data_IF_206323671331
#
_entry.id   IF_206323671331
#
_cell.length_a   1.000
_cell.length_b   1.000
_cell.length_c   1.000
_cell.angle_alpha   90.00
_cell.angle_beta   90.00
_cell.angle_gamma   90.00
#
_symmetry.space_group_name_H-M   'P 1'
#
loop_
_entity.id
_entity.type
_entity.pdbx_description
1 polymer ?
#
# COMPACT_ATOMS: atom_id res chain seq x y z
N UNK A 1 -11.03 7.27 5.28
CA UNK A 1 -10.59 6.02 5.03
C UNK A 1 -11.91 5.13 5.45
N UNK A 2 -11.82 3.85 5.51
CA UNK A 2 -12.89 2.83 5.75
C UNK A 2 -13.20 3.21 7.27
N UNK A 3 -12.23 3.28 7.96
CA UNK A 3 -12.85 2.75 8.98
C UNK A 3 -13.42 4.39 9.47
N UNK A 4 -13.21 5.61 9.37
CA UNK A 4 -13.60 6.94 9.58
C UNK A 4 -14.76 7.28 9.24
N UNK A 5 -15.37 6.48 7.69
CA UNK A 5 -16.97 6.34 7.14
C UNK A 5 -17.75 5.48 7.74
N UNK A 6 -17.57 3.81 8.18
CA UNK A 6 -18.06 2.56 8.24
C UNK A 6 -18.13 2.18 9.81
N UNK A 7 -17.11 3.01 10.33
CA UNK A 7 -16.30 2.16 12.11
C UNK A 7 -15.87 0.87 11.77
N UNK A 8 -15.51 0.23 10.80
CA UNK A 8 -15.16 -1.23 10.54
C UNK A 8 -13.64 -0.91 10.17
N UNK A 9 -12.59 -1.68 10.36
CA UNK A 9 -11.45 -1.71 10.11
C UNK A 9 -11.45 -2.53 8.71
N UNK A 10 -10.38 -1.65 7.86
CA UNK A 10 -9.79 -2.47 6.46
C UNK A 10 -9.75 -3.87 6.26
N UNK A 11 -9.24 -4.46 7.34
CA UNK A 11 -8.92 -5.92 7.89
C UNK A 11 -10.06 -6.80 7.55
N UNK A 12 -11.63 -6.29 8.53
CA UNK A 12 -12.64 -6.81 8.38
C UNK A 12 -13.36 -6.73 7.16
N UNK A 13 -13.09 -5.41 6.51
CA UNK A 13 -13.76 -5.19 5.19
C UNK A 13 -13.49 -6.37 4.19
N UNK A 14 -11.70 -6.30 3.98
CA UNK A 14 -11.45 -7.38 3.53
C UNK A 14 -11.66 -9.20 3.50
N UNK A 15 -11.84 -9.13 4.87
CA UNK A 15 -12.08 -10.53 5.09
C UNK A 15 -13.15 -11.06 4.73
N UNK A 16 -14.73 -9.76 4.90
CA UNK A 16 -15.78 -10.37 4.42
C UNK A 16 -15.94 -10.35 2.69
N UNK A 17 -14.94 -9.16 2.59
CA UNK A 17 -15.01 -9.86 0.63
C UNK A 17 -14.29 -11.46 0.14
N UNK A 18 -13.29 -11.39 0.94
CA UNK A 18 -12.90 -12.65 1.02
C UNK A 18 -13.68 -13.96 1.21
N UNK A 19 -14.13 -13.81 2.23
CA UNK A 19 -15.46 -15.16 2.07
C UNK A 19 -16.43 -14.97 1.65
N UNK A 20 -16.70 -14.15 1.22
CA UNK A 20 -17.98 -14.04 0.15
C UNK A 20 -17.13 -14.36 -1.94
N UNK A 21 -16.28 -13.68 -1.75
CA UNK A 21 -15.75 -13.70 -3.39
C UNK A 21 -14.60 -15.24 -3.50
N UNK A 22 -14.23 -15.87 -2.33
CA UNK A 22 -13.06 -16.50 -2.13
C UNK A 22 -12.27 -16.56 -3.22
N UNK A 23 -11.64 -15.64 -3.46
CA UNK A 23 -10.42 -15.57 -4.00
C UNK A 23 -9.65 -16.12 -4.37
N UNK A 24 -8.41 -16.92 -5.25
CA UNK A 24 -7.24 -17.67 -5.64
C UNK A 24 -5.83 -16.76 -4.40
N UNK A 25 -6.50 -15.33 -4.96
CA UNK A 25 -5.24 -14.65 -3.78
C UNK A 25 -5.60 -13.08 -3.47
N UNK A 26 -5.21 -12.72 -2.68
CA UNK A 26 -5.58 -11.14 -2.66
C UNK A 26 -4.01 -9.86 -2.72
N UNK A 27 -4.03 -9.24 -3.55
CA UNK A 27 -3.38 -8.18 -3.21
C UNK A 27 -3.57 -7.03 -3.27
N UNK A 28 -2.98 -6.60 -2.26
CA UNK A 28 -3.02 -5.08 -0.87
C UNK A 28 -2.27 -4.25 -1.94
N UNK A 29 -2.28 -2.98 -1.99
CA UNK A 29 -1.21 -1.74 -2.27
C UNK A 29 -1.83 -0.88 -0.74
N UNK A 30 -0.94 -0.47 -0.65
CA UNK A 30 -0.96 0.36 0.72
C UNK A 30 0.28 1.43 0.31
N UNK A 31 0.20 2.98 1.00
CA UNK A 31 1.53 4.04 1.56
C UNK A 31 1.87 3.33 2.72
N UNK A 32 3.37 3.71 2.74
CA UNK A 32 4.58 2.97 3.71
C UNK A 32 5.14 3.65 4.25
N UNK A 33 5.57 3.82 5.63
CA UNK A 33 6.68 4.51 5.91
C UNK A 33 8.27 3.92 5.38
N UNK A 34 8.96 4.99 5.08
CA UNK A 34 10.19 4.69 4.93
C UNK A 34 11.23 4.56 5.87
N UNK A 35 11.87 3.43 5.99
CA UNK A 35 13.18 3.38 7.18
C UNK A 35 14.06 4.10 6.30
N UNK A 36 14.20 4.52 5.78
CA UNK A 36 15.10 5.47 5.38
C UNK A 36 14.79 7.16 4.76
N UNK A 37 15.37 8.20 4.56
CA UNK A 37 15.14 9.09 3.45
C UNK A 37 15.73 8.89 2.45
N UNK A 38 16.22 8.08 2.33
CA UNK A 38 17.20 7.92 0.10
C UNK A 38 15.58 7.05 -0.21
N UNK A 39 14.52 6.27 0.28
CA UNK A 39 13.70 4.90 0.01
C UNK A 39 12.52 6.01 0.10
N UNK A 40 12.29 6.97 0.35
CA UNK A 40 10.60 7.97 0.72
C UNK A 40 10.87 8.56 -0.96
N UNK A 41 9.46 7.79 -1.46
CA UNK A 41 8.91 7.85 -2.83
C UNK A 41 9.85 7.41 -3.91
N UNK A 42 10.76 6.68 -3.28
CA UNK A 42 11.67 6.18 -4.36
C UNK A 42 11.57 4.66 -4.69
N UNK A 43 11.21 4.26 -3.89
CA UNK A 43 11.01 2.12 -3.98
C UNK A 43 9.94 1.96 -3.69
N UNK A 44 9.66 0.46 -4.88
CA UNK A 44 8.49 -0.06 -4.46
C UNK A 44 8.77 -0.99 -3.38
N UNK A 45 8.02 -1.84 -2.47
CA UNK A 45 8.22 -2.45 -1.63
C UNK A 45 7.02 -3.94 -2.37
N UNK A 46 7.38 -5.06 -1.87
CA UNK A 46 7.08 -5.99 -2.56
C UNK A 46 7.11 -7.53 -1.11
N UNK A 47 5.57 -7.68 -0.87
CA UNK A 47 6.17 -9.25 0.06
C UNK A 47 4.98 -9.74 0.33
N UNK A 48 5.35 -11.19 0.39
CA UNK A 48 4.12 -12.04 1.20
C UNK A 48 3.47 -12.22 2.57
N UNK A 49 4.52 -11.12 3.41
CA UNK A 49 4.34 -11.52 4.77
C UNK A 49 2.60 -10.74 5.46
N UNK A 50 2.33 -10.60 4.52
CA UNK A 50 1.01 -9.11 4.62
C UNK A 50 1.74 -7.89 4.83
N UNK A 51 0.20 -6.75 5.25
CA UNK A 51 0.71 -5.56 5.76
C UNK A 51 -0.36 -5.43 6.56
N UNK A 52 -0.13 -4.68 8.00
CA UNK A 52 -1.15 -3.93 8.83
C UNK A 52 -0.97 -2.55 8.84
N UNK A 53 -2.24 -2.04 7.75
CA UNK A 53 -2.72 -0.50 7.32
C UNK A 53 -2.34 0.49 8.41
N UNK A 54 -1.47 1.41 8.63
CA UNK A 54 -1.14 2.40 9.53
C UNK A 54 -0.56 2.12 10.02
N UNK A 55 0.07 1.41 10.20
CA UNK A 55 1.26 0.87 11.44
C UNK A 55 2.56 1.58 11.02
N UNK A 56 2.50 1.60 9.58
CA UNK A 56 4.01 2.58 9.74
C UNK A 56 4.05 3.74 10.38
N UNK A 57 2.96 4.58 11.05
CA UNK A 57 2.34 5.70 11.65
C UNK A 57 2.37 5.32 12.78
N UNK A 58 2.36 4.02 13.36
CA UNK A 58 1.82 4.31 15.07
C UNK A 58 0.69 3.59 15.68
N UNK A 59 -0.28 3.47 14.43
CA UNK A 59 -1.44 2.86 14.33
C UNK A 59 -1.46 1.37 14.24
N UNK A 60 -2.06 0.73 15.36
CA UNK A 60 -1.75 -0.58 15.38
C UNK A 60 -3.15 -1.00 15.42
N UNK A 61 -3.40 -1.68 13.37
CA UNK A 61 -4.10 -2.20 13.26
C UNK A 61 -4.27 -3.83 13.06
N UNK A 62 -5.69 -4.06 12.35
CA UNK A 62 -5.47 -5.79 12.27
C UNK A 62 -4.80 -6.06 11.11
N UNK A 63 -3.62 -6.87 10.55
CA UNK A 63 -2.78 -7.24 9.59
C UNK A 63 -4.00 -7.70 8.51
N UNK A 64 -3.86 -7.67 7.28
CA UNK A 64 -4.01 -8.31 6.37
C UNK A 64 -3.02 -8.91 5.14
N UNK A 65 -3.31 -10.68 5.89
CA UNK A 65 -2.20 -11.44 5.69
C UNK A 65 -3.03 -12.76 5.02
N UNK A 66 -2.22 -13.60 4.85
CA UNK A 66 -2.74 -15.30 4.70
C UNK A 66 -3.21 -15.71 5.87
N UNK A 67 -2.49 -15.73 6.93
CA UNK A 67 -2.36 -16.14 8.15
C UNK A 67 -4.05 -15.78 8.71
N UNK A 68 -4.20 -14.33 8.43
CA UNK A 68 -5.96 -13.86 8.79
C UNK A 68 -6.78 -14.04 7.65
N UNK A 69 -6.25 -14.20 6.55
CA UNK A 69 -7.82 -14.24 5.48
C UNK A 69 -7.55 -16.00 5.03
N UNK A 70 -6.64 -16.84 4.95
CA UNK A 70 -6.98 -17.85 5.00
C UNK A 70 -6.53 -18.05 3.42
N UNK A 71 -6.00 -17.28 2.47
CA UNK A 71 -5.62 -17.23 1.00
C UNK A 71 -4.20 -16.28 0.80
N UNK A 72 -3.69 -16.75 -0.09
CA UNK A 72 -2.45 -16.36 -0.49
C UNK A 72 -2.59 -14.57 -0.22
N UNK A 73 -1.56 -13.79 0.17
CA UNK A 73 -1.62 -11.85 0.02
C UNK A 73 -0.37 -11.85 -0.59
N UNK A 74 -0.46 -10.89 -1.74
CA UNK A 74 0.88 -10.08 -1.83
C UNK A 74 0.65 -8.86 -1.88
N UNK A 75 1.15 -8.14 -1.00
CA UNK A 75 1.49 -6.86 -0.65
C UNK A 75 2.38 -6.15 -1.03
N UNK A 76 1.77 -4.69 -1.60
CA UNK A 76 2.57 -3.81 -2.42
C UNK A 76 2.80 -2.56 -1.78
N UNK A 77 3.72 -1.69 -1.68
CA UNK A 77 4.08 -0.21 -1.14
C UNK A 77 4.54 0.59 -1.85
N UNK A 78 4.31 1.82 -1.72
CA UNK A 78 5.91 3.12 -1.83
C UNK A 78 5.84 3.73 -0.59
N UNK A 79 6.79 4.21 0.06
CA UNK A 79 6.73 4.78 0.99
C UNK A 79 6.70 6.43 1.24
N UNK A 80 5.55 6.70 1.44
CA UNK A 80 5.16 7.97 1.25
C UNK A 80 5.55 8.90 2.36
N UNK A 81 5.89 8.61 3.80
CA UNK A 81 6.01 9.43 5.06
C UNK A 81 7.31 8.70 5.42
N UNK A 82 7.66 9.25 6.10
CA UNK A 82 9.30 9.24 7.05
C UNK A 82 8.82 9.80 8.33
N UNK A 83 9.15 9.00 9.64
CA UNK A 83 9.50 9.29 10.81
C UNK A 83 10.61 10.54 10.85
N UNK A 84 11.01 11.61 12.15
CA UNK A 84 11.14 12.96 12.17
C UNK A 84 12.79 12.06 12.68
N UNK A 85 12.45 10.70 13.52
CA UNK A 85 13.59 10.34 14.32
C UNK A 85 14.61 9.31 13.26
N UNK A 86 14.16 9.24 11.77
CA UNK A 86 14.99 8.41 10.66
C UNK A 86 15.61 9.96 10.09
N UNK A 87 15.04 10.98 10.18
CA UNK A 87 15.82 12.50 9.85
C UNK A 87 17.34 12.86 10.59
N UNK A 88 17.04 12.61 12.07
CA UNK A 88 18.34 12.86 12.93
C UNK A 88 17.00 13.74 13.96
N UNK A 89 16.10 13.79 13.81
CA UNK A 89 15.17 14.55 15.26
C UNK A 89 15.43 13.90 16.24
N UNK A 90 15.28 15.10 17.06
CA UNK A 90 15.51 14.23 18.97
C UNK A 90 14.40 14.82 19.44
N UNK A 91 13.24 15.43 19.02
CA UNK A 91 12.04 15.86 19.53
C UNK A 91 10.96 14.49 19.37
N UNK A 92 9.64 14.88 19.81
CA UNK A 92 8.69 14.23 19.53
C UNK A 92 8.56 13.39 18.51
N UNK A 93 8.53 12.17 17.93
CA UNK A 93 8.10 11.21 16.81
C UNK A 93 6.78 12.17 16.14
N UNK A 94 7.46 12.79 15.02
CA UNK A 94 6.74 12.98 13.56
C UNK A 94 6.44 12.55 13.36
N UNK A 95 5.49 12.28 11.28
CA UNK A 95 5.68 11.84 10.57
C UNK A 95 5.81 12.98 9.48
N UNK A 96 6.57 13.03 8.55
CA UNK A 96 6.80 13.95 7.56
C UNK A 96 6.63 13.42 5.65
N UNK A 97 6.22 14.29 4.84
CA UNK A 97 6.22 13.82 4.01
C UNK A 97 6.89 14.59 2.82
N UNK A 98 7.16 14.31 1.61
CA UNK A 98 7.48 14.99 0.53
C UNK A 98 6.70 16.62 0.89
N UNK A 99 7.20 17.27 -0.18
CA UNK A 99 6.48 18.79 -0.58
C UNK A 99 5.48 18.40 -1.05
N UNK A 100 5.79 17.45 -2.55
CA UNK A 100 5.48 17.16 -3.88
C UNK A 100 4.71 15.42 -3.45
N UNK A 101 3.90 15.69 -2.56
CA UNK A 101 3.61 14.24 -2.03
C UNK A 101 2.22 14.19 -2.96
N UNK A 102 1.30 14.52 -3.30
CA UNK A 102 -0.12 14.37 -4.43
C UNK A 102 0.91 14.12 -5.44
N UNK A 103 1.96 14.62 -6.41
CA UNK A 103 2.43 14.53 -7.60
C UNK A 103 2.96 12.50 -7.61
N UNK A 104 4.03 12.69 -6.17
CA UNK A 104 4.20 11.48 -6.07
C UNK A 104 3.35 9.93 -5.68
N UNK A 105 2.20 10.48 -5.03
CA UNK A 105 1.22 9.50 -5.26
C UNK A 105 0.12 9.38 -6.52
N UNK A 106 0.21 10.33 -7.08
CA UNK A 106 -0.12 9.99 -8.72
C UNK A 106 0.46 9.47 -9.45
N UNK A 107 2.02 9.54 -9.42
CA UNK A 107 2.74 9.00 -9.85
C UNK A 107 3.04 7.15 -10.17
N UNK A 108 3.17 7.33 -8.41
CA UNK A 108 2.90 5.43 -7.83
C UNK A 108 2.09 4.95 -8.27
N UNK A 109 0.76 5.68 -8.23
CA UNK A 109 -0.78 5.20 -8.74
C UNK A 109 -0.75 4.36 -9.83
N UNK A 110 -0.65 5.17 -10.93
CA UNK A 110 -0.07 5.10 -12.05
C UNK A 110 0.68 3.61 -12.38
N UNK A 111 2.01 3.78 -12.02
CA UNK A 111 3.09 2.91 -11.77
C UNK A 111 2.72 1.42 -11.12
N UNK A 112 2.52 1.60 -9.97
CA UNK A 112 1.55 0.17 -9.84
C UNK A 112 -0.02 -0.39 -10.50
N UNK A 113 -0.44 0.18 -10.83
CA UNK A 113 -1.83 0.14 -12.18
C UNK A 113 -1.31 -0.36 -12.94
N UNK A 114 -0.68 0.41 -13.82
CA UNK A 114 0.30 -0.53 -15.09
C UNK A 114 0.68 -1.79 -14.82
N UNK A 115 1.99 -1.72 -14.16
CA UNK A 115 2.46 -3.00 -13.63
C UNK A 115 1.90 -3.92 -12.95
N UNK A 116 0.51 -3.75 -12.16
CA UNK A 116 -0.37 -5.04 -12.06
C UNK A 116 -0.99 -5.48 -13.00
N UNK A 117 -1.58 -4.74 -13.96
CA UNK A 117 -2.42 -4.80 -15.34
C UNK A 117 -1.44 -5.93 -15.99
N UNK A 118 -0.24 -5.48 -16.62
CA UNK A 118 0.55 -6.13 -17.54
C UNK A 118 0.70 -7.16 -16.82
N UNK A 119 1.08 -7.66 -15.67
CA UNK A 119 1.34 -8.89 -14.71
C UNK A 119 -0.20 -9.80 -14.49
N UNK A 120 -1.27 -9.28 -14.74
CA UNK A 120 -2.18 -10.13 -14.69
C UNK A 120 -3.33 -10.43 -15.72
N UNK A 121 -2.77 -9.04 -16.76
CA UNK A 121 -3.64 -9.32 -18.28
C UNK A 121 -2.89 -9.24 -19.58
N UNK A 122 -2.31 -10.59 -19.53
CA UNK A 122 -1.26 -10.29 -20.33
C UNK A 122 -1.56 -10.14 -21.65
N UNK A 123 -2.46 -10.06 -22.36
CA UNK A 123 -3.26 -9.67 -23.96
C UNK A 123 -3.05 -8.08 -23.80
N UNK A 124 -2.80 -7.39 -22.97
CA UNK A 124 -2.69 -5.82 -22.81
C UNK A 124 -1.27 -5.43 -22.62
N UNK A 125 -0.75 -4.48 -23.81
CA UNK A 125 0.40 -4.13 -23.80
C UNK A 125 0.68 -2.73 -22.95
N UNK A 126 2.12 -2.42 -22.34
CA UNK A 126 1.78 -1.14 -21.58
C UNK A 126 1.24 0.23 -22.29
N UNK A 127 1.67 0.29 -23.70
CA UNK A 127 0.73 1.71 -24.53
C UNK A 127 -0.78 1.71 -24.36
N UNK A 128 -1.25 0.61 -24.16
CA UNK A 128 -2.96 0.01 -24.04
C UNK A 128 -2.84 1.32 -22.75
N UNK A 129 -2.24 -0.25 -22.01
CA UNK A 129 -2.40 0.74 -20.55
C UNK A 129 -2.17 2.04 -19.95
N UNK A 130 -1.50 2.67 -20.87
CA UNK A 130 -1.19 3.99 -20.62
C UNK A 130 -2.33 4.95 -20.97
N UNK A 131 -3.27 4.68 -22.17
CA UNK A 131 -4.55 5.53 -22.06
C UNK A 131 -5.48 5.19 -21.14
N UNK A 132 -5.92 3.93 -20.63
CA UNK A 132 -6.91 3.00 -19.42
C UNK A 132 -6.62 4.09 -18.07
N UNK A 133 -5.35 4.31 -17.96
CA UNK A 133 -5.23 4.70 -16.36
C UNK A 133 -4.44 6.44 -16.63
N UNK A 134 -4.57 6.67 -17.74
CA UNK A 134 -4.56 8.36 -17.97
C UNK A 134 -3.54 9.28 -17.20
#
# INVERSE_FOLDING_TARGET
GVLGNTGMESAEVVAGMVHTVRPDCVLVVDALAASSADRLGTTVQLSNAGIAPGSGVGNHRREISARVLGVPVVALGIPTVVSSRVLGGTAEEMYVTPREIDQLINRGAKLLGMSINVCLQRHLQPRDLYTLVG
#
